data_IF_962866714278
#
_entry.id   IF_962866714278
#
_cell.length_a   1.000
_cell.length_b   1.000
_cell.length_c   1.000
_cell.angle_alpha   90.00
_cell.angle_beta   90.00
_cell.angle_gamma   90.00
#
_symmetry.space_group_name_H-M   'P 1'
#
loop_
_entity.id
_entity.type
_entity.pdbx_description
1 polymer ?
#
# COMPACT_ATOMS: atom_id res chain seq x y z
N UNK A 1 -10.07 2.40 26.23
CA UNK A 1 -9.22 3.50 26.52
C UNK A 1 -7.66 3.32 26.54
N UNK A 2 -7.09 4.61 26.15
CA UNK A 2 -5.29 4.18 26.28
C UNK A 2 -4.97 4.26 27.84
N UNK A 3 -4.60 3.28 28.25
CA UNK A 3 -4.47 3.60 29.89
C UNK A 3 -3.36 5.00 29.61
N UNK A 4 -3.26 5.57 31.03
CA UNK A 4 -2.88 6.89 30.79
C UNK A 4 -1.69 7.47 31.18
N UNK A 5 -0.93 6.15 31.55
CA UNK A 5 0.37 6.12 31.95
C UNK A 5 0.97 5.75 30.40
N UNK A 6 0.26 4.86 29.88
CA UNK A 6 0.66 5.12 28.33
C UNK A 6 0.90 5.76 27.46
N UNK A 7 0.13 6.99 27.47
CA UNK A 7 -0.01 8.27 26.82
C UNK A 7 0.78 9.22 27.34
N UNK A 8 1.41 9.01 28.49
CA UNK A 8 2.28 9.80 29.36
C UNK A 8 3.93 9.20 28.74
N UNK A 9 3.70 8.11 28.38
CA UNK A 9 4.86 7.33 27.71
C UNK A 9 5.04 7.81 26.02
N UNK A 10 4.28 7.67 25.64
CA UNK A 10 3.84 8.61 24.08
C UNK A 10 4.48 9.50 24.37
N UNK A 11 4.06 10.37 24.81
CA UNK A 11 4.47 11.50 25.09
C UNK A 11 5.62 12.45 25.78
N UNK A 12 6.40 11.12 26.59
CA UNK A 12 7.62 11.52 26.72
C UNK A 12 8.40 11.19 25.20
N UNK A 13 8.21 10.07 24.99
CA UNK A 13 8.98 9.94 24.00
C UNK A 13 8.81 10.78 22.61
N UNK A 14 8.08 11.09 22.33
CA UNK A 14 7.67 12.15 21.34
C UNK A 14 8.63 13.76 21.86
N UNK A 15 8.42 13.90 22.89
CA UNK A 15 9.04 14.86 23.58
C UNK A 15 10.65 14.58 23.58
N UNK A 16 11.51 13.86 23.46
CA UNK A 16 13.08 13.06 23.48
C UNK A 16 12.90 13.18 21.70
N UNK A 17 12.41 12.85 20.90
CA UNK A 17 12.58 12.91 19.70
C UNK A 17 12.70 14.40 19.15
N UNK A 18 11.60 15.43 19.80
CA UNK A 18 11.72 16.56 19.90
C UNK A 18 12.95 17.21 20.20
N UNK A 19 13.65 17.34 21.31
CA UNK A 19 14.59 18.03 22.26
C UNK A 19 15.97 17.27 21.36
N UNK A 20 16.13 16.30 20.42
CA UNK A 20 16.84 15.68 19.37
C UNK A 20 17.12 16.06 18.62
N UNK A 21 16.09 16.50 17.86
CA UNK A 21 15.82 17.46 16.35
C UNK A 21 16.10 19.12 16.77
N UNK A 22 15.81 18.99 18.18
CA UNK A 22 16.03 20.93 18.41
C UNK A 22 17.29 21.49 18.31
N UNK A 23 17.86 20.35 19.30
CA UNK A 23 19.43 20.70 19.56
C UNK A 23 20.60 20.44 17.86
N UNK A 24 19.62 19.66 17.04
CA UNK A 24 20.29 19.24 15.87
C UNK A 24 20.17 20.55 14.60
N UNK A 25 19.07 20.94 14.83
CA UNK A 25 18.47 21.62 13.57
C UNK A 25 18.36 23.51 14.36
N UNK A 26 19.05 23.35 15.66
CA UNK A 26 18.89 24.74 16.19
C UNK A 26 17.64 25.48 15.89
N UNK A 27 16.23 24.81 16.63
CA UNK A 27 15.37 25.16 15.85
C UNK A 27 14.01 24.60 17.19
N UNK A 28 13.32 25.61 17.96
CA UNK A 28 11.85 24.84 18.43
C UNK A 28 11.16 24.29 17.78
N UNK A 29 10.56 22.92 18.17
CA UNK A 29 9.40 22.22 17.93
C UNK A 29 8.39 22.32 18.60
N UNK A 30 7.09 22.74 18.20
CA UNK A 30 5.92 22.60 19.54
C UNK A 30 5.29 21.16 19.48
N UNK A 31 4.75 21.02 20.51
CA UNK A 31 4.40 19.37 21.14
C UNK A 31 3.24 19.07 20.13
N UNK A 32 3.25 18.26 19.18
CA UNK A 32 2.00 17.95 18.10
C UNK A 32 0.70 17.32 19.24
N UNK A 33 -0.48 17.55 18.34
CA UNK A 33 -1.29 16.90 18.61
C UNK A 33 -1.40 15.45 18.64
N UNK A 34 -1.95 14.61 19.80
CA UNK A 34 -2.19 13.11 19.87
C UNK A 34 -3.26 12.60 19.33
N UNK A 35 -3.35 11.59 18.96
CA UNK A 35 -4.80 11.05 18.69
C UNK A 35 -4.69 9.65 18.74
N UNK A 36 -5.19 8.73 19.76
CA UNK A 36 -5.40 7.28 19.99
C UNK A 36 -6.58 6.54 19.07
N UNK A 37 -7.00 8.04 18.23
CA UNK A 37 -8.36 7.33 17.47
C UNK A 37 -8.16 6.31 15.94
N UNK A 38 -6.52 5.83 15.48
CA UNK A 38 -6.50 5.14 14.34
C UNK A 38 -6.69 3.85 15.15
N UNK A 39 -7.14 3.32 13.20
CA UNK A 39 -8.36 1.91 13.56
C UNK A 39 -7.77 1.65 12.07
N UNK A 40 -7.73 -0.01 12.41
CA UNK A 40 -7.45 -1.09 11.12
C UNK A 40 -5.96 -1.10 11.08
N UNK A 41 -5.30 -1.34 9.90
CA UNK A 41 -4.09 -2.56 9.89
C UNK A 41 -2.61 -1.15 10.07
N UNK A 42 -3.00 -0.21 10.16
CA UNK A 42 -2.27 0.95 10.31
C UNK A 42 -1.60 1.28 11.73
N UNK A 43 -0.23 1.38 12.18
CA UNK A 43 0.28 1.68 13.47
C UNK A 43 0.24 3.06 13.98
N UNK A 44 0.96 3.66 12.97
CA UNK A 44 1.07 5.10 13.32
C UNK A 44 1.07 5.96 12.07
N UNK A 45 0.60 7.62 11.91
CA UNK A 45 0.50 8.40 10.95
C UNK A 45 0.72 9.69 11.28
N UNK A 46 1.72 10.51 10.51
CA UNK A 46 1.66 11.62 10.60
C UNK A 46 0.76 12.45 10.12
N UNK A 47 0.69 13.46 10.08
CA UNK A 47 0.27 14.78 9.61
C UNK A 47 0.56 16.26 9.77
N UNK A 48 1.62 16.44 8.86
CA UNK A 48 2.46 17.31 9.22
C UNK A 48 1.90 18.85 9.13
N UNK A 49 0.64 19.17 7.94
CA UNK A 49 0.35 20.07 8.14
C UNK A 49 -1.00 20.67 9.58
N UNK A 50 -1.60 19.37 10.01
CA UNK A 50 -2.07 19.79 11.23
C UNK A 50 -1.25 19.92 12.38
N UNK A 51 -0.09 19.64 12.24
CA UNK A 51 0.94 19.12 13.53
C UNK A 51 0.31 17.98 14.44
N UNK A 52 0.26 17.13 13.81
CA UNK A 52 -0.62 15.95 14.53
C UNK A 52 0.07 14.23 14.63
N UNK A 53 0.14 14.11 15.37
CA UNK A 53 0.56 12.48 15.36
C UNK A 53 -0.63 11.20 15.67
N UNK A 54 -1.63 10.42 14.64
CA UNK A 54 -2.21 9.59 15.18
C UNK A 54 -1.61 8.29 15.30
N UNK A 55 -1.89 7.62 16.87
CA UNK A 55 -1.85 6.21 16.82
C UNK A 55 -2.90 5.28 16.96
N UNK A 56 -2.55 4.18 16.55
CA UNK A 56 -2.91 3.01 16.93
C UNK A 56 -3.42 2.01 18.15
N UNK A 57 -4.37 2.73 19.08
CA UNK A 57 -4.63 2.61 20.34
C UNK A 57 -4.54 1.09 20.62
N UNK A 58 -5.04 0.14 19.78
CA UNK A 58 -5.05 -1.38 20.29
C UNK A 58 -3.35 -1.98 19.69
N UNK A 59 -2.83 -1.70 18.40
CA UNK A 59 -1.47 -1.95 18.54
C UNK A 59 -0.15 -1.29 19.44
N UNK A 60 -0.57 0.08 19.60
CA UNK A 60 0.20 0.28 20.80
C UNK A 60 0.31 -0.32 22.25
N UNK A 61 -0.93 -1.05 22.93
CA UNK A 61 -1.28 -2.09 23.79
C UNK A 61 -0.70 -2.71 23.65
N UNK A 62 -0.82 -3.91 22.39
CA UNK A 62 -0.40 -4.73 22.07
C UNK A 62 1.57 -4.83 21.80
N UNK A 63 1.91 -3.90 21.50
CA UNK A 63 3.52 -3.98 20.99
C UNK A 63 3.67 -2.92 21.38
N UNK A 64 3.77 -2.29 22.96
CA UNK A 64 4.13 -1.18 23.26
C UNK A 64 5.67 -0.36 22.99
N UNK A 65 6.76 -1.46 23.37
CA UNK A 65 7.92 -1.27 23.60
C UNK A 65 8.44 -0.75 22.36
N UNK A 66 8.05 -1.62 21.38
CA UNK A 66 8.31 -1.59 20.01
C UNK A 66 7.68 -0.41 19.29
N UNK A 67 6.16 0.03 19.32
CA UNK A 67 5.74 1.23 19.14
C UNK A 67 6.14 2.93 19.76
N UNK A 68 7.24 2.69 20.69
CA UNK A 68 7.57 3.46 21.34
C UNK A 68 8.71 3.42 20.88
N UNK A 69 9.77 3.02 20.28
CA UNK A 69 11.39 3.01 19.78
C UNK A 69 10.88 3.03 18.48
N UNK A 70 10.24 2.50 17.81
CA UNK A 70 10.06 2.62 16.73
C UNK A 70 8.76 3.39 15.41
N UNK A 71 7.77 2.77 15.76
CA UNK A 71 6.79 4.08 15.07
C UNK A 71 6.30 5.34 15.71
N UNK A 72 6.51 5.53 17.14
CA UNK A 72 6.27 6.95 16.98
C UNK A 72 7.75 7.62 17.07
N UNK A 73 8.75 7.23 16.99
CA UNK A 73 9.64 8.25 16.08
C UNK A 73 9.66 8.07 15.09
N UNK A 74 9.40 7.39 14.09
CA UNK A 74 8.56 7.31 13.19
C UNK A 74 7.85 8.50 12.55
N UNK A 75 6.98 8.60 13.00
CA UNK A 75 5.55 9.44 12.55
C UNK A 75 6.65 11.23 12.97
N UNK A 76 6.97 11.30 14.31
CA UNK A 76 7.71 12.37 14.61
C UNK A 76 8.63 12.63 13.61
N UNK A 77 9.65 11.69 12.81
CA UNK A 77 10.55 11.74 11.88
C UNK A 77 9.59 12.69 10.52
N UNK A 78 8.68 12.46 10.24
CA UNK A 78 7.83 13.06 9.58
C UNK A 78 7.27 14.53 9.63
N UNK A 79 6.77 15.09 10.63
CA UNK A 79 6.70 16.31 11.06
C UNK A 79 7.97 16.95 11.12
N UNK A 80 8.90 16.48 11.79
CA UNK A 80 10.54 17.24 11.46
C UNK A 80 11.11 17.63 10.26
N UNK A 81 10.68 16.23 9.38
CA UNK A 81 11.22 16.69 7.84
C UNK A 81 10.52 17.33 7.32
N UNK A 82 9.60 17.09 7.15
CA UNK A 82 8.36 18.21 6.41
C UNK A 82 8.88 20.00 7.04
N UNK A 83 9.31 19.85 8.64
CA UNK A 83 9.43 21.54 8.65
C UNK A 83 10.56 21.70 8.63
N UNK A 84 11.29 21.04 9.00
CA UNK A 84 12.62 21.60 8.38
C UNK A 84 13.02 21.60 6.77
N UNK A 85 12.60 21.05 6.09
CA UNK A 85 13.08 20.75 4.58
C UNK A 85 11.45 21.20 3.53
N UNK A 86 10.43 21.42 4.07
CA UNK A 86 9.55 21.74 3.40
C UNK A 86 9.34 20.45 2.63
N UNK A 87 8.48 20.60 1.50
CA UNK A 87 7.82 19.96 0.57
C UNK A 87 8.58 18.77 0.30
N UNK A 88 8.69 17.28 0.64
CA UNK A 88 9.65 16.22 0.30
C UNK A 88 8.83 15.01 -0.01
N UNK A 89 9.63 14.32 -0.86
CA UNK A 89 8.92 12.81 -0.66
C UNK A 89 9.04 12.08 0.52
N UNK A 90 7.65 11.06 0.47
CA UNK A 90 7.43 10.39 1.39
C UNK A 90 8.75 9.25 1.60
N UNK A 91 9.35 9.09 2.78
CA UNK A 91 10.78 8.41 3.38
C UNK A 91 11.68 9.08 2.19
N UNK A 92 11.66 10.24 1.81
CA UNK A 92 12.84 10.37 0.98
C UNK A 92 14.33 10.43 1.66
N UNK A 93 15.39 11.38 1.23
CA UNK A 93 16.71 11.66 2.09
C UNK A 93 16.34 11.80 3.38
N UNK A 94 16.15 13.01 2.94
CA UNK A 94 15.78 14.05 4.30
C UNK A 94 14.86 13.49 5.60
N UNK A 95 14.16 12.66 4.85
CA UNK A 95 12.85 11.97 6.11
C UNK A 95 14.40 10.81 6.90
N UNK A 96 15.10 10.44 6.04
CA UNK A 96 15.82 9.49 6.67
C UNK A 96 16.93 9.89 6.80
N UNK A 97 17.13 10.91 6.88
CA UNK A 97 18.37 11.80 8.01
C UNK A 97 17.87 11.86 9.32
N UNK A 98 16.60 12.43 9.58
CA UNK A 98 15.70 12.71 10.44
C UNK A 98 15.94 11.30 11.16
N UNK A 99 15.44 10.24 10.86
CA UNK A 99 15.45 8.77 11.26
C UNK A 99 16.67 8.37 12.13
N UNK A 100 18.10 8.28 11.51
CA UNK A 100 19.50 8.50 11.55
C UNK A 100 19.59 9.00 12.65
N UNK A 101 18.85 10.52 12.41
CA UNK A 101 19.03 11.86 13.83
C UNK A 101 18.17 10.71 15.31
N UNK A 102 17.23 10.61 15.03
CA UNK A 102 16.42 9.83 15.90
C UNK A 102 16.64 8.33 16.08
N UNK A 103 18.69 7.76 16.14
CA UNK A 103 18.71 6.75 16.32
C UNK A 103 17.87 5.14 15.80
N UNK A 104 16.58 5.56 15.01
CA UNK A 104 15.93 4.57 14.48
C UNK A 104 16.54 4.03 12.72
N UNK A 105 16.66 3.16 12.81
CA UNK A 105 16.66 2.25 11.12
C UNK A 105 15.37 3.11 9.68
N UNK A 106 15.88 3.66 8.96
CA UNK A 106 15.01 4.10 8.74
C UNK A 106 13.91 2.79 7.48
N UNK A 107 13.70 2.05 8.36
CA UNK A 107 12.62 1.03 7.80
C UNK A 107 11.29 1.83 7.55
N UNK A 108 10.97 1.10 6.31
CA UNK A 108 9.35 1.70 5.81
C UNK A 108 8.03 0.84 6.70
N UNK A 109 7.82 -0.33 6.96
CA UNK A 109 7.35 -1.11 7.05
C UNK A 109 7.43 -1.70 8.49
N UNK A 110 6.74 -2.07 9.16
CA UNK A 110 6.51 -2.61 10.51
C UNK A 110 5.70 -3.64 10.23
N UNK A 111 6.12 -4.83 11.03
CA UNK A 111 4.61 -6.39 11.15
C UNK A 111 4.37 -6.86 12.25
N UNK A 112 3.43 -5.94 12.55
CA UNK A 112 2.58 -6.12 13.53
C UNK A 112 1.28 -7.13 13.29
N UNK A 113 1.50 -7.76 14.50
CA UNK A 113 -0.10 -9.03 14.30
C UNK A 113 -1.63 -7.69 14.34
N UNK A 114 -2.24 -7.79 13.35
CA UNK A 114 -3.10 -6.69 12.78
C UNK A 114 -4.11 -7.59 13.39
N UNK A 115 -4.19 -8.69 13.98
CA UNK A 115 -6.08 -9.20 13.84
C UNK A 115 -6.71 -8.85 14.99
N UNK A 116 -6.58 -8.54 15.90
CA UNK A 116 -7.36 -7.58 17.05
C UNK A 116 -7.81 -5.86 16.49
N UNK A 117 -6.25 -5.12 15.90
CA UNK A 117 -6.41 -4.01 15.16
C UNK A 117 -7.35 -4.03 14.09
N UNK A 118 -7.51 -4.96 13.68
CA UNK A 118 -8.70 -4.88 12.32
C UNK A 118 -10.01 -4.49 12.33
N UNK A 119 -10.51 -3.63 11.43
CA UNK A 119 -11.55 -2.85 11.87
C UNK A 119 -12.60 -4.32 10.84
N UNK A 120 -13.72 -4.66 11.46
CA UNK A 120 -14.55 -5.90 11.13
C UNK A 120 -14.84 -5.80 9.75
N UNK A 121 -15.09 -7.17 8.70
CA UNK A 121 -15.26 -6.24 7.64
C UNK A 121 -16.44 -5.54 7.43
N UNK A 122 -15.77 -4.22 6.71
CA UNK A 122 -16.54 -3.03 6.73
C UNK A 122 -17.62 -2.94 6.32
N UNK A 123 -19.08 -3.91 6.53
CA UNK A 123 -20.42 -3.10 6.11
C UNK A 123 -20.46 -1.62 5.61
N UNK A 124 -20.63 -1.19 4.09
CA UNK A 124 -20.31 0.13 3.88
C UNK A 124 -21.14 0.06 2.68
N UNK A 125 -21.59 1.19 2.43
CA UNK A 125 -22.56 1.65 1.25
C UNK A 125 -21.71 1.47 0.14
N UNK A 126 -21.77 0.20 -0.99
CA UNK A 126 -20.96 -0.46 -2.04
C UNK A 126 -22.17 0.84 -3.12
N UNK A 127 -21.24 0.47 -4.40
CA UNK A 127 -21.75 1.40 -5.33
C UNK A 127 -22.01 0.32 -6.68
N UNK A 128 -22.38 0.02 -7.63
CA UNK A 128 -22.13 -0.47 -8.68
C UNK A 128 -21.67 0.26 -10.18
N UNK A 129 -20.46 0.34 -10.81
CA UNK A 129 -20.81 0.58 -12.26
C UNK A 129 -20.39 -0.04 -12.85
N UNK A 130 -20.67 -0.03 -14.24
CA UNK A 130 -20.16 -0.83 -15.63
C UNK A 130 -19.14 -0.55 -16.23
N UNK A 131 -18.84 -0.82 -17.79
CA UNK A 131 -17.92 -0.09 -18.19
C UNK A 131 -18.13 -1.35 -19.63
N UNK A 132 -17.49 -0.81 -20.87
CA UNK A 132 -17.96 -1.85 -22.06
C UNK A 132 -17.50 -2.87 -21.93
N UNK A 133 -16.20 -2.97 -20.96
CA UNK A 133 -15.94 -4.04 -20.79
C UNK A 133 -15.94 -5.41 -19.67
N UNK A 134 -16.69 -4.70 -18.65
CA UNK A 134 -17.22 -5.37 -17.52
C UNK A 134 -18.65 -4.66 -17.37
N UNK A 135 -19.35 -5.45 -16.96
CA UNK A 135 -20.92 -5.05 -16.41
C UNK A 135 -21.05 -5.01 -15.29
N UNK A 136 -20.14 -5.35 -13.92
CA UNK A 136 -20.34 -5.47 -12.71
C UNK A 136 -18.52 -4.84 -11.65
N UNK A 137 -18.34 -3.73 -11.64
CA UNK A 137 -17.69 -2.94 -11.20
C UNK A 137 -17.54 -2.10 -9.82
N UNK A 138 -17.52 -3.14 -8.23
CA UNK A 138 -17.91 -2.44 -7.09
C UNK A 138 -17.12 -1.74 -6.70
N UNK A 139 -17.53 -0.22 -6.31
CA UNK A 139 -16.54 0.51 -5.92
C UNK A 139 -17.02 0.91 -4.39
N UNK A 140 -16.02 1.18 -3.74
CA UNK A 140 -16.33 2.01 -1.94
C UNK A 140 -17.08 3.38 -2.50
N UNK A 141 -17.35 4.07 -0.98
CA UNK A 141 -17.98 5.16 -1.17
C UNK A 141 -17.46 6.68 -0.94
N UNK A 142 -15.66 6.45 -1.07
CA UNK A 142 -14.93 7.26 -1.46
C UNK A 142 -14.55 7.41 -2.65
N UNK A 143 -14.55 6.58 -3.33
CA UNK A 143 -14.27 6.12 -4.84
C UNK A 143 -15.48 6.55 -5.73
N UNK A 144 -16.50 6.29 -5.19
CA UNK A 144 -17.83 6.96 -5.68
C UNK A 144 -17.83 8.25 -5.59
N UNK A 145 -17.60 8.73 -4.69
CA UNK A 145 -17.54 10.38 -4.17
C UNK A 145 -16.80 11.00 -5.45
N UNK A 146 -15.60 10.73 -5.28
CA UNK A 146 -14.84 10.79 -6.15
C UNK A 146 -15.17 11.01 -7.91
N UNK A 147 -15.91 9.84 -7.95
CA UNK A 147 -16.52 9.52 -9.72
C UNK A 147 -17.05 10.56 -10.27
N UNK A 148 -18.28 10.99 -8.99
CA UNK A 148 -18.90 11.74 -9.16
C UNK A 148 -18.69 13.49 -9.15
N UNK A 149 -17.38 13.60 -8.51
CA UNK A 149 -17.25 14.58 -8.54
C UNK A 149 -16.61 15.27 -10.02
N UNK A 150 -17.10 16.88 -10.05
CA UNK A 150 -16.82 17.48 -11.65
C UNK A 150 -15.80 17.45 -11.97
N UNK A 151 -14.26 17.27 -10.99
CA UNK A 151 -13.00 16.40 -11.70
C UNK A 151 -13.02 15.25 -12.16
N UNK A 152 -13.81 14.68 -12.14
CA UNK A 152 -13.58 13.28 -12.86
C UNK A 152 -14.53 13.13 -14.18
N UNK A 153 -15.00 14.13 -14.49
CA UNK A 153 -16.04 14.28 -15.40
C UNK A 153 -14.86 14.93 -17.08
N UNK A 154 -13.93 15.62 -16.34
CA UNK A 154 -13.16 15.75 -17.15
C UNK A 154 -12.40 14.87 -17.94
N UNK A 155 -12.42 14.73 -19.19
CA UNK A 155 -11.93 13.87 -19.85
C UNK A 155 -10.53 13.17 -20.29
N UNK A 156 -10.14 13.89 -19.20
CA UNK A 156 -8.38 13.40 -19.40
C UNK A 156 -7.68 13.03 -17.96
N UNK A 157 -8.51 12.63 -17.14
CA UNK A 157 -8.16 12.89 -15.24
C UNK A 157 -9.43 11.95 -14.53
N UNK A 158 -10.30 11.63 -15.48
CA UNK A 158 -11.63 10.91 -15.09
C UNK A 158 -10.86 9.27 -14.81
N UNK A 159 -11.62 8.91 -13.31
CA UNK A 159 -11.59 7.45 -13.06
C UNK A 159 -11.90 6.26 -14.34
N UNK A 160 -11.26 5.88 -15.18
CA UNK A 160 -11.32 4.83 -16.28
C UNK A 160 -10.96 3.16 -15.79
N UNK A 161 -11.65 2.36 -16.20
CA UNK A 161 -11.44 0.96 -16.33
C UNK A 161 -10.19 0.66 -16.47
N UNK A 162 -9.48 -0.18 -15.76
CA UNK A 162 -7.83 -0.23 -15.54
C UNK A 162 -7.88 -1.42 -16.54
N UNK A 163 -9.41 -2.20 -17.35
CA UNK A 163 -8.59 -3.07 -18.41
C UNK A 163 -9.05 -2.87 -19.63
N UNK A 164 -9.40 -1.86 -20.32
CA UNK A 164 -10.31 -1.33 -21.51
C UNK A 164 -9.42 0.45 -21.47
N UNK A 165 -9.35 0.69 -20.28
CA UNK A 165 -9.63 2.50 -20.45
C UNK A 165 -10.68 3.19 -20.98
N UNK A 166 -11.63 2.37 -21.01
CA UNK A 166 -13.13 3.50 -21.13
C UNK A 166 -13.58 3.75 -19.89
N UNK A 167 -14.46 4.66 -20.04
CA UNK A 167 -15.59 5.35 -18.78
C UNK A 167 -16.15 4.58 -18.16
N UNK A 168 -16.25 4.84 -16.83
CA UNK A 168 -17.46 3.95 -15.68
C UNK A 168 -18.23 4.67 -15.54
N UNK A 169 -19.64 3.71 -15.86
CA UNK A 169 -20.74 4.94 -15.60
C UNK A 169 -21.59 3.80 -14.43
N UNK A 170 -22.22 4.70 -13.45
CA UNK A 170 -23.20 4.38 -12.27
C UNK A 170 -23.98 3.93 -12.78
N UNK A 171 -24.60 2.51 -11.63
CA UNK A 171 -25.55 1.89 -12.49
C UNK A 171 -26.61 2.25 -11.18
N UNK A 172 -26.17 1.15 -10.06
CA UNK A 172 -26.78 1.53 -8.95
C UNK A 172 -25.67 1.57 -6.97
N UNK A 173 -26.74 1.62 -6.34
CA UNK A 173 -26.11 1.41 -5.10
C UNK A 173 -26.41 0.16 -4.43
N UNK A 174 -25.41 -0.19 -4.04
CA UNK A 174 -25.62 -2.02 -3.76
C UNK A 174 -25.98 -2.37 -2.15
N UNK A 175 -26.38 -0.94 -1.33
CA UNK A 175 -26.46 -0.71 0.03
C UNK A 175 -25.28 -0.97 0.88
N UNK A 176 -25.73 -1.29 2.19
CA UNK A 176 -24.63 -1.80 2.95
C UNK A 176 -24.17 -3.09 3.00
N UNK A 177 -23.11 -3.50 2.37
CA UNK A 177 -22.51 -4.91 2.04
C UNK A 177 -21.30 -5.19 2.09
N UNK A 178 -20.96 -5.92 3.03
CA UNK A 178 -19.45 -5.99 2.77
C UNK A 178 -18.70 -6.56 1.49
N UNK A 179 -17.90 -6.43 1.00
CA UNK A 179 -16.94 -6.73 -0.36
C UNK A 179 -17.15 -8.06 -0.98
N UNK A 180 -17.58 -9.16 -0.12
CA UNK A 180 -17.77 -10.61 -0.63
C UNK A 180 -18.76 -10.57 -0.87
N UNK A 181 -19.79 -9.99 -0.18
CA UNK A 181 -21.64 -9.88 -0.87
C UNK A 181 -21.70 -9.23 -1.64
N UNK A 182 -20.85 -8.04 -1.46
CA UNK A 182 -21.09 -7.88 -3.22
C UNK A 182 -20.94 -7.76 -3.90
N UNK A 183 -19.88 -9.03 -4.29
CA UNK A 183 -18.70 -9.82 -4.64
C UNK A 183 -19.37 -11.33 -5.69
N UNK A 184 -20.45 -11.29 -4.44
CA UNK A 184 -21.11 -12.88 -5.02
C UNK A 184 -22.28 -13.30 -6.03
N UNK A 185 -22.32 -11.84 -6.51
CA UNK A 185 -23.04 -11.39 -7.86
C UNK A 185 -22.22 -11.53 -9.32
N UNK A 186 -21.18 -11.98 -8.83
CA UNK A 186 -19.98 -11.89 -10.38
C UNK A 186 -20.58 -12.95 -11.16
N UNK A 187 -20.10 -12.34 -12.56
CA UNK A 187 -20.06 -13.31 -14.08
C UNK A 187 -18.02 -13.30 -13.56
N UNK A 188 -17.58 -14.41 -13.66
CA UNK A 188 -15.80 -14.49 -13.56
C UNK A 188 -15.32 -13.39 -14.47
N UNK A 189 -13.77 -12.42 -14.31
CA UNK A 189 -13.40 -11.29 -14.49
C UNK A 189 -12.88 -12.71 -16.08
N UNK A 190 -13.23 -12.22 -17.00
CA UNK A 190 -12.85 -12.45 -18.39
C UNK A 190 -11.90 -12.95 -18.04
N UNK A 191 -11.20 -14.43 -18.12
CA UNK A 191 -9.68 -14.72 -18.09
C UNK A 191 -8.80 -13.82 -19.23
N UNK A 192 -7.44 -13.67 -18.81
CA UNK A 192 -6.74 -12.67 -20.01
C UNK A 192 -7.10 -13.88 -21.13
N UNK A 193 -7.32 -13.21 -22.01
CA UNK A 193 -7.12 -14.31 -23.24
C UNK A 193 -5.95 -13.98 -23.64
N UNK A 194 -4.55 -14.66 -23.28
CA UNK A 194 -3.45 -14.64 -23.94
C UNK A 194 -3.60 -15.18 -25.78
N UNK A 195 -2.92 -13.58 -26.65
CA UNK A 195 -3.18 -14.20 -27.79
C UNK A 195 -2.26 -15.54 -28.23
N UNK A 196 -2.51 -16.19 -29.06
CA UNK A 196 -1.22 -17.28 -29.34
C UNK A 196 -0.02 -16.50 -29.89
N UNK A 197 1.22 -17.17 -29.06
CA UNK A 197 2.36 -17.19 -29.30
C UNK A 197 3.06 -16.93 -30.77
N UNK A 198 3.73 -15.85 -31.68
CA UNK A 198 4.01 -16.36 -32.79
C UNK A 198 5.50 -17.78 -32.39
N UNK A 199 5.34 -18.29 -33.89
CA UNK A 199 6.30 -19.12 -33.84
C UNK A 199 7.48 -18.90 -33.50
N UNK A 200 8.59 -18.96 -32.95
CA UNK A 200 9.67 -19.09 -32.91
C UNK A 200 10.18 -17.87 -31.80
N UNK A 201 9.11 -17.42 -31.52
CA UNK A 201 9.30 -15.97 -30.31
C UNK A 201 10.20 -16.36 -29.23
N UNK A 202 10.48 -15.62 -28.60
CA UNK A 202 11.55 -15.81 -27.00
C UNK A 202 10.46 -16.17 -26.24
N UNK A 203 9.35 -15.55 -26.11
CA UNK A 203 8.03 -16.45 -25.23
C UNK A 203 7.78 -17.86 -25.63
N UNK A 204 7.80 -18.41 -26.86
CA UNK A 204 7.04 -19.48 -27.07
C UNK A 204 8.24 -20.47 -26.44
N UNK A 205 9.73 -20.37 -26.98
CA UNK A 205 10.99 -20.91 -26.69
C UNK A 205 10.85 -20.62 -24.96
N UNK A 206 10.85 -20.09 -24.25
CA UNK A 206 10.71 -19.84 -22.59
C UNK A 206 9.54 -20.47 -22.71
N UNK A 207 8.62 -20.65 -23.27
CA UNK A 207 7.06 -21.37 -22.07
C UNK A 207 7.66 -22.85 -22.63
N UNK A 208 8.25 -23.41 -23.97
CA UNK A 208 8.69 -24.94 -23.77
C UNK A 208 9.69 -24.80 -22.39
N UNK A 209 10.70 -24.19 -22.43
CA UNK A 209 11.71 -24.56 -21.54
C UNK A 209 11.00 -24.89 -20.00
N UNK A 210 9.92 -23.76 -19.73
CA UNK A 210 9.30 -23.92 -18.87
C UNK A 210 8.18 -25.30 -18.23
N UNK A 211 7.89 -25.51 -19.63
CA UNK A 211 6.86 -26.73 -19.68
C UNK A 211 7.40 -27.54 -19.13
N UNK A 212 9.01 -27.98 -19.70
CA UNK A 212 9.65 -29.41 -19.76
C UNK A 212 10.10 -28.88 -18.60
N UNK A 213 10.44 -28.29 -17.07
CA UNK A 213 11.23 -27.97 -16.54
C UNK A 213 10.39 -27.67 -15.02
N UNK A 214 9.47 -27.02 -14.97
CA UNK A 214 8.65 -26.66 -13.76
C UNK A 214 8.29 -27.71 -12.61
N UNK A 215 8.70 -28.78 -13.10
CA UNK A 215 8.15 -29.94 -11.93
C UNK A 215 9.97 -30.64 -11.23
N UNK A 216 11.07 -30.61 -12.34
CA UNK A 216 12.20 -30.81 -12.07
C UNK A 216 13.15 -30.06 -11.43
N UNK A 217 13.04 -28.55 -11.71
CA UNK A 217 14.13 -27.64 -11.79
C UNK A 217 13.56 -26.34 -10.87
N UNK A 218 14.22 -26.05 -9.90
CA UNK A 218 13.85 -24.70 -8.65
C UNK A 218 13.53 -23.41 -9.60
N UNK A 219 12.86 -22.67 -9.00
CA UNK A 219 12.36 -21.03 -10.00
C UNK A 219 13.97 -20.65 -10.66
N UNK A 220 14.85 -20.90 -9.27
CA UNK A 220 15.65 -19.92 -9.72
C UNK A 220 16.81 -20.87 -11.26
N UNK A 221 16.69 -22.05 -11.09
CA UNK A 221 17.45 -22.56 -12.14
C UNK A 221 17.07 -22.37 -13.46
N UNK A 222 15.24 -22.19 -13.37
CA UNK A 222 14.70 -21.66 -14.59
C UNK A 222 14.69 -20.50 -15.15
N UNK A 223 14.96 -19.66 -14.08
CA UNK A 223 15.56 -18.12 -14.31
C UNK A 223 16.34 -18.30 -15.08
N UNK A 224 17.86 -19.26 -14.42
CA UNK A 224 18.90 -18.98 -15.02
C UNK A 224 19.06 -19.61 -16.61
N UNK A 225 18.28 -20.63 -16.56
CA UNK A 225 18.15 -21.26 -18.13
C UNK A 225 18.02 -20.37 -19.22
N UNK A 226 16.51 -19.49 -18.92
CA UNK A 226 16.36 -18.09 -19.51
C UNK A 226 16.99 -17.48 -20.14
N UNK A 227 17.94 -16.99 -18.81
CA UNK A 227 19.58 -15.87 -19.31
C UNK A 227 20.55 -16.39 -20.18
N UNK A 228 20.54 -17.64 -19.68
CA UNK A 228 21.73 -18.54 -20.90
C UNK A 228 21.23 -18.76 -21.99
N UNK A 229 19.83 -19.11 -22.02
CA UNK A 229 19.52 -20.06 -23.23
C UNK A 229 18.78 -18.85 -24.76
N UNK A 230 18.41 -18.04 -23.73
CA UNK A 230 17.60 -17.13 -24.53
C UNK A 230 18.41 -15.72 -24.77
N UNK A 231 19.24 -15.52 -24.17
CA UNK A 231 20.48 -14.50 -23.70
C UNK A 231 19.21 -12.89 -23.14
N UNK A 232 18.61 -13.46 -22.10
CA UNK A 232 17.54 -12.15 -21.53
C UNK A 232 18.65 -11.62 -19.80
N UNK A 233 18.66 -10.91 -19.77
CA UNK A 233 18.41 -9.92 -18.33
C UNK A 233 17.92 -10.45 -17.33
N UNK A 234 18.86 -10.56 -16.46
CA UNK A 234 18.18 -11.48 -14.55
C UNK A 234 15.98 -11.23 -14.39
N UNK A 235 16.46 -9.63 -14.71
CA UNK A 235 14.76 -8.91 -15.14
C UNK A 235 13.68 -9.61 -15.99
N UNK A 236 14.44 -9.52 -17.11
CA UNK A 236 13.54 -10.15 -18.66
C UNK A 236 13.35 -11.85 -18.62
N UNK A 237 14.68 -12.04 -17.71
CA UNK A 237 13.79 -13.50 -17.22
C UNK A 237 13.07 -14.06 -16.43
N UNK A 238 13.16 -13.57 -15.31
CA UNK A 238 12.10 -13.29 -14.03
C UNK A 238 11.11 -13.14 -14.36
N UNK A 239 10.82 -12.03 -15.33
CA UNK A 239 9.33 -11.61 -15.99
C UNK A 239 8.46 -12.64 -17.18
N UNK A 240 9.53 -13.34 -17.96
CA UNK A 240 9.28 -14.57 -18.51
C UNK A 240 8.79 -15.77 -17.62
N UNK A 241 9.23 -15.93 -17.07
CA UNK A 241 9.14 -16.78 -15.58
C UNK A 241 7.25 -16.87 -14.94
N UNK A 242 7.49 -15.80 -14.80
CA UNK A 242 5.87 -15.02 -14.09
C UNK A 242 5.01 -15.25 -15.52
N UNK A 243 5.30 -15.05 -16.87
CA UNK A 243 4.10 -15.43 -17.84
C UNK A 243 3.84 -16.66 -18.26
N UNK A 244 5.03 -17.86 -17.86
CA UNK A 244 4.77 -19.17 -18.70
C UNK A 244 3.95 -19.42 -17.66
N UNK A 245 4.30 -19.59 -16.21
CA UNK A 245 3.22 -20.04 -15.05
C UNK A 245 1.91 -19.37 -15.34
N UNK A 246 1.38 -18.00 -15.47
CA UNK A 246 0.44 -17.81 -15.96
C UNK A 246 -0.64 -18.09 -17.31
N UNK A 247 0.64 -18.56 -18.03
CA UNK A 247 0.05 -19.28 -19.35
C UNK A 247 -0.68 -21.08 -19.14
N UNK A 248 0.37 -21.53 -18.76
CA UNK A 248 0.41 -22.80 -18.21
C UNK A 248 -0.84 -23.21 -17.16
N UNK A 249 -1.53 -22.23 -16.60
CA UNK A 249 -2.30 -22.46 -15.55
C UNK A 249 -3.73 -22.17 -16.16
#
# INVERSE_FOLDING_TARGET
MVDQKLQERVAEKIRECLDIAEQRFDRSFQTPEISYKLRGLVAGQANSRLWRIRINSILLQENTDDMLNSTVPHEVAHLIADKVYGHIRSHGAEWKSVMRLLGISPNRCHRYDTTNSRVKVNVKHKFCYKCNCRDMIIVGPVRHRKMQSRFSMNKNSGYRCCSCKGYLVFVKPLGQVTYEQARDGKTKRPTKKYHVLKKGSKMERALHIYKENQFLLSRITIICLFMTTLGMSKAGATTYYYNCQKRAA
#
